data_IF_186102875555
#
_entry.id   IF_186102875555
#
_cell.length_a   1.000
_cell.length_b   1.000
_cell.length_c   1.000
_cell.angle_alpha   90.00
_cell.angle_beta   90.00
_cell.angle_gamma   90.00
#
_symmetry.space_group_name_H-M   'P 1'
#
loop_
_entity.id
_entity.type
_entity.pdbx_description
1 polymer ?
#
# COMPACT_ATOMS: atom_id res chain seq x y z
N UNK A 1 -39.95 27.14 52.59
CA UNK A 1 -39.98 27.24 51.54
C UNK A 1 -39.49 27.67 50.46
N UNK A 2 -39.55 27.05 48.88
CA UNK A 2 -39.68 27.22 47.83
C UNK A 2 -38.18 27.67 47.38
N UNK A 3 -37.06 26.49 47.19
CA UNK A 3 -36.29 26.65 46.39
C UNK A 3 -36.24 27.33 45.11
N UNK A 4 -35.53 28.48 44.20
CA UNK A 4 -35.95 28.42 42.47
C UNK A 4 -34.45 28.49 41.94
N UNK A 5 -33.71 27.42 41.87
CA UNK A 5 -32.08 27.92 41.23
C UNK A 5 -32.79 27.79 39.89
N UNK A 6 -31.86 28.77 39.00
CA UNK A 6 -32.42 29.13 37.99
C UNK A 6 -31.42 28.29 37.37
N UNK A 7 -31.71 26.99 36.12
CA UNK A 7 -31.55 26.32 35.64
C UNK A 7 -31.01 26.74 34.16
N UNK A 8 -29.23 26.54 34.40
CA UNK A 8 -28.51 26.67 33.12
C UNK A 8 -28.91 25.76 32.06
N UNK A 9 -29.28 26.88 30.74
CA UNK A 9 -29.06 25.96 29.31
C UNK A 9 -28.57 26.78 28.50
N UNK A 10 -27.09 26.83 28.57
CA UNK A 10 -26.32 26.45 27.28
C UNK A 10 -25.96 24.98 26.75
N UNK A 11 -26.32 25.33 25.82
CA UNK A 11 -26.97 24.60 24.29
C UNK A 11 -25.40 24.52 24.19
N UNK A 12 -24.47 23.07 24.39
CA UNK A 12 -23.10 22.37 23.68
C UNK A 12 -23.41 22.17 22.66
N UNK A 13 -23.00 23.00 21.65
CA UNK A 13 -22.94 23.00 20.00
C UNK A 13 -22.02 21.53 19.77
N UNK A 14 -23.10 20.49 19.57
CA UNK A 14 -22.18 19.38 19.33
C UNK A 14 -21.72 19.52 17.91
N UNK A 15 -20.40 20.03 17.72
CA UNK A 15 -19.56 20.03 16.32
C UNK A 15 -19.28 18.29 16.07
N UNK A 16 -20.30 17.97 15.19
CA UNK A 16 -20.29 16.14 14.59
C UNK A 16 -19.41 16.88 13.48
N UNK A 17 -17.72 16.29 13.87
CA UNK A 17 -17.02 16.03 12.68
C UNK A 17 -17.27 14.81 12.04
N UNK A 18 -18.05 14.41 11.60
CA UNK A 18 -18.66 13.39 10.37
C UNK A 18 -17.48 13.28 9.45
N UNK A 19 -15.87 13.12 10.07
CA UNK A 19 -15.08 12.85 9.46
C UNK A 19 -15.51 11.39 8.27
N UNK A 20 -15.94 12.01 6.89
CA UNK A 20 -15.87 11.24 5.58
C UNK A 20 -14.44 9.86 5.85
N UNK A 21 -14.37 8.94 6.80
CA UNK A 21 -13.85 7.92 6.31
C UNK A 21 -14.34 7.27 4.91
N UNK A 22 -14.08 7.95 3.97
CA UNK A 22 -14.46 6.70 2.57
C UNK A 22 -13.54 5.74 2.72
N UNK A 23 -13.74 4.88 3.47
CA UNK A 23 -13.01 3.56 3.46
C UNK A 23 -13.07 3.12 2.28
N UNK A 24 -12.14 3.27 1.12
CA UNK A 24 -11.87 2.88 -0.54
C UNK A 24 -12.30 0.93 0.03
N UNK A 25 -13.06 0.75 0.45
CA UNK A 25 -13.66 -0.62 -0.34
C UNK A 25 -13.81 -0.98 -1.57
N UNK A 26 -13.42 -1.49 -1.96
CA UNK A 26 -13.11 -1.88 -3.83
C UNK A 26 -14.79 -2.56 -4.39
N UNK A 27 -15.65 -2.05 -4.21
CA UNK A 27 -17.14 -2.56 -4.68
C UNK A 27 -16.83 -3.19 -5.99
N UNK A 28 -17.31 -4.95 -5.61
CA UNK A 28 -17.21 -5.71 -6.49
C UNK A 28 -18.20 -5.36 -7.76
N UNK A 29 -17.91 -5.37 -8.94
CA UNK A 29 -18.41 -4.85 -10.28
C UNK A 29 -18.96 -6.57 -11.13
N UNK A 30 -19.94 -7.30 -10.60
CA UNK A 30 -20.69 -8.30 -11.10
C UNK A 30 -20.99 -8.00 -12.93
N UNK A 31 -20.56 -9.27 -13.68
CA UNK A 31 -20.76 -9.06 -15.38
C UNK A 31 -20.33 -7.71 -15.63
N UNK A 32 -19.18 -7.35 -15.07
CA UNK A 32 -18.88 -5.95 -15.99
C UNK A 32 -17.34 -6.02 -16.37
N UNK A 33 -16.70 -5.58 -17.13
CA UNK A 33 -15.20 -5.60 -17.62
C UNK A 33 -15.16 -4.51 -17.84
N UNK A 34 -13.70 -3.94 -17.30
CA UNK A 34 -13.46 -2.54 -17.46
C UNK A 34 -12.36 -2.69 -18.42
N UNK A 35 -12.50 -2.66 -19.80
CA UNK A 35 -11.94 -2.88 -20.77
C UNK A 35 -10.34 -2.02 -20.58
N UNK A 36 -9.66 -2.96 -21.71
CA UNK A 36 -7.85 -1.84 -21.70
C UNK A 36 -7.32 -1.87 -20.51
N UNK A 37 -5.89 -1.06 -20.81
CA UNK A 37 -5.26 -0.62 -19.86
C UNK A 37 -4.49 -1.98 -19.34
N UNK A 38 -4.55 -3.02 -19.58
CA UNK A 38 -3.87 -4.17 -18.67
C UNK A 38 -2.26 -3.82 -18.55
N UNK A 39 -2.00 -4.47 -17.59
CA UNK A 39 -0.58 -3.76 -16.80
C UNK A 39 -0.08 -5.90 -16.93
N UNK A 40 -0.63 -6.40 -16.43
CA UNK A 40 -0.37 -8.03 -16.12
C UNK A 40 -1.80 -9.04 -16.22
N UNK A 41 -1.76 -10.06 -16.38
CA UNK A 41 -2.24 -11.33 -16.91
C UNK A 41 -2.05 -12.24 -16.31
N UNK A 42 -2.39 -13.17 -15.44
CA UNK A 42 -2.36 -14.68 -14.97
C UNK A 42 -3.34 -15.31 -14.17
N UNK A 43 -3.09 -16.44 -14.14
CA UNK A 43 -4.30 -17.65 -13.43
C UNK A 43 -4.57 -17.31 -12.06
N UNK A 44 -5.68 -17.10 -11.28
CA UNK A 44 -5.97 -17.79 -10.13
C UNK A 44 -6.65 -18.41 -9.60
N UNK A 45 -7.45 -18.57 -8.32
CA UNK A 45 -8.52 -19.80 -8.23
C UNK A 45 -9.74 -18.85 -8.71
N UNK A 46 -10.95 -19.47 -7.53
CA UNK A 46 -12.18 -19.57 -8.52
C UNK A 46 -12.82 -18.30 -7.57
N UNK A 47 -11.77 -17.58 -6.67
CA UNK A 47 -11.88 -16.34 -5.56
C UNK A 47 -11.28 -15.35 -6.21
N UNK A 48 -12.28 -14.55 -6.43
CA UNK A 48 -12.21 -12.54 -7.31
C UNK A 48 -11.46 -11.83 -6.37
N UNK A 49 -11.39 -12.39 -5.35
CA UNK A 49 -10.92 -11.51 -3.98
C UNK A 49 -9.59 -11.16 -4.79
N UNK A 50 -9.22 -12.68 -4.86
CA UNK A 50 -7.47 -12.74 -4.67
C UNK A 50 -6.81 -12.00 -6.11
N UNK A 51 -7.86 -11.41 -6.99
CA UNK A 51 -7.61 -10.66 -8.07
C UNK A 51 -7.56 -8.80 -7.41
N UNK A 52 -8.91 -8.60 -7.09
CA UNK A 52 -8.34 -7.47 -5.91
C UNK A 52 -7.33 -7.25 -4.96
N UNK A 53 -6.72 -8.36 -4.10
CA UNK A 53 -5.66 -8.30 -3.37
C UNK A 53 -4.57 -7.62 -4.27
N UNK A 54 -4.36 -8.81 -5.08
CA UNK A 54 -3.15 -8.34 -6.50
C UNK A 54 -3.01 -7.54 -7.01
N UNK A 55 -4.08 -6.62 -7.40
CA UNK A 55 -4.16 -5.03 -8.09
C UNK A 55 -4.13 -4.31 -6.83
N UNK A 56 -4.36 -4.49 -4.70
CA UNK A 56 -3.99 -3.44 -4.14
C UNK A 56 -2.57 -3.66 -4.08
N UNK A 57 -1.92 -4.59 -4.32
CA UNK A 57 -0.21 -4.85 -4.29
C UNK A 57 0.65 -4.39 -5.13
N UNK A 58 -0.53 -4.47 -6.49
CA UNK A 58 0.32 -3.38 -7.30
C UNK A 58 0.41 -1.97 -7.67
N UNK A 59 1.81 -1.29 -7.71
CA UNK A 59 1.27 0.03 -7.38
C UNK A 59 0.72 0.53 -8.66
N UNK A 60 1.00 0.45 -9.69
CA UNK A 60 0.58 1.00 -11.18
C UNK A 60 -1.16 0.45 -11.31
N UNK A 61 -1.74 -0.83 -10.74
CA UNK A 61 -2.98 -0.76 -10.65
C UNK A 61 -3.99 -0.01 -10.42
N UNK A 62 -4.82 0.26 -11.03
CA UNK A 62 -6.11 1.22 -10.49
C UNK A 62 -7.68 0.67 -10.82
N UNK A 63 -7.67 -0.89 -11.55
CA UNK A 63 -8.70 -1.52 -11.43
C UNK A 63 -8.18 -2.61 -12.06
N UNK A 64 -8.99 -3.94 -11.68
CA UNK A 64 -8.68 -5.15 -11.91
C UNK A 64 -10.05 -5.99 -12.04
N UNK A 65 -9.89 -7.04 -13.68
CA UNK A 65 -10.77 -8.13 -13.87
C UNK A 65 -10.62 -9.66 -13.59
N UNK A 66 -11.66 -10.16 -12.97
CA UNK A 66 -11.55 -11.30 -12.96
C UNK A 66 -12.52 -12.21 -13.74
N UNK A 67 -11.74 -13.30 -14.47
CA UNK A 67 -12.77 -13.82 -15.54
C UNK A 67 -13.19 -15.46 -15.19
N UNK A 68 -14.28 -15.82 -14.69
CA UNK A 68 -14.51 -16.85 -13.86
C UNK A 68 -13.97 -18.31 -14.47
N UNK A 69 -14.35 -18.14 -15.99
CA UNK A 69 -14.57 -19.33 -16.74
C UNK A 69 -13.21 -19.63 -16.99
N UNK A 70 -11.87 -18.72 -17.33
CA UNK A 70 -10.38 -19.70 -17.43
C UNK A 70 -9.92 -18.98 -16.20
N UNK A 71 -10.69 -18.17 -15.10
CA UNK A 71 -10.12 -18.31 -14.02
C UNK A 71 -8.81 -17.18 -14.15
N UNK A 72 -8.77 -16.12 -15.26
CA UNK A 72 -7.81 -15.32 -15.38
C UNK A 72 -8.22 -13.66 -14.35
N UNK A 73 -7.14 -13.67 -13.76
CA UNK A 73 -7.21 -12.10 -13.27
C UNK A 73 -6.26 -11.10 -14.07
N UNK A 74 -6.89 -10.01 -14.45
CA UNK A 74 -6.41 -8.85 -15.49
C UNK A 74 -5.93 -7.66 -14.38
N UNK A 75 -5.06 -7.17 -14.30
CA UNK A 75 -4.62 -6.29 -13.35
C UNK A 75 -4.63 -4.45 -14.43
N UNK A 76 -5.15 -4.11 -14.27
CA UNK A 76 -5.16 -2.60 -14.86
C UNK A 76 -4.74 -1.08 -14.41
N UNK A 77 -4.27 -0.49 -15.29
CA UNK A 77 -3.38 0.73 -14.82
C UNK A 77 -4.20 1.71 -14.87
N UNK A 78 -5.62 1.57 -15.48
CA UNK A 78 -6.33 2.93 -15.46
C UNK A 78 -7.82 2.36 -15.40
N UNK A 79 -9.35 2.75 -14.35
CA UNK A 79 -10.31 2.39 -14.39
C UNK A 79 -10.80 2.83 -16.13
N UNK A 80 -10.90 2.07 -17.28
CA UNK A 80 -12.29 2.36 -18.62
C UNK A 80 -13.55 2.37 -17.64
N UNK A 81 -14.15 2.89 -18.62
CA UNK A 81 -15.68 2.92 -18.54
C UNK A 81 -16.31 1.29 -18.40
N UNK A 82 -16.99 0.56 -17.80
CA UNK A 82 -17.53 -0.14 -17.45
C UNK A 82 -18.37 -0.71 -18.74
N UNK A 83 -18.10 -1.95 -18.95
CA UNK A 83 -19.03 -3.01 -20.16
C UNK A 83 -19.65 -4.20 -19.81
N UNK A 84 -20.79 -4.30 -20.23
CA UNK A 84 -21.65 -5.37 -19.80
C UNK A 84 -20.86 -6.93 -20.17
N UNK A 85 -20.25 -7.37 -19.58
CA UNK A 85 -19.46 -8.68 -19.44
C UNK A 85 -19.99 -9.76 -19.13
N UNK A 86 -20.63 -10.82 -19.41
CA UNK A 86 -21.29 -11.92 -18.66
C UNK A 86 -19.84 -12.97 -17.99
N UNK A 87 -19.96 -13.26 -16.92
CA UNK A 87 -18.99 -14.31 -16.17
C UNK A 87 -17.33 -13.35 -16.03
N UNK A 88 -17.52 -11.76 -15.89
CA UNK A 88 -16.41 -11.01 -15.99
C UNK A 88 -17.13 -10.63 -14.32
N UNK A 89 -15.74 -10.61 -13.28
CA UNK A 89 -16.22 -9.36 -11.92
C UNK A 89 -14.93 -8.57 -12.05
N UNK A 90 -15.18 -7.43 -11.84
CA UNK A 90 -14.20 -6.11 -12.15
C UNK A 90 -14.48 -5.24 -10.43
N UNK A 91 -13.43 -4.77 -10.23
CA UNK A 91 -13.61 -2.99 -9.33
C UNK A 91 -12.50 -2.51 -9.62
N UNK A 92 -12.83 -1.34 -9.07
CA UNK A 92 -11.66 -0.13 -8.46
C UNK A 92 -11.33 0.48 -7.72
N UNK A 93 -9.46 0.16 -7.56
CA UNK A 93 -8.84 0.62 -6.44
C UNK A 93 -8.29 2.10 -6.23
N UNK A 94 -8.28 2.55 -7.48
CA UNK A 94 -8.11 4.05 -7.66
C UNK A 94 -9.16 5.19 -8.63
N UNK A 95 -9.27 6.31 -8.14
CA UNK A 95 -9.99 6.91 -9.39
C UNK A 95 -9.30 6.98 -10.07
N UNK A 96 -10.00 7.14 -11.71
CA UNK A 96 -9.08 7.67 -12.44
C UNK A 96 -8.80 9.38 -12.09
N UNK A 97 -7.24 9.71 -12.88
CA UNK A 97 -6.59 10.77 -12.42
C UNK A 97 -6.01 10.68 -10.73
N UNK A 98 -6.28 10.12 -10.11
CA UNK A 98 -5.40 9.68 -8.80
C UNK A 98 -4.15 8.80 -9.16
N UNK A 99 -3.32 8.81 -10.18
CA UNK A 99 -2.04 7.85 -10.14
C UNK A 99 -1.70 7.57 -8.91
N UNK A 100 -1.09 6.42 -8.83
CA UNK A 100 -0.27 6.11 -7.33
C UNK A 100 0.88 7.42 -7.37
N UNK A 101 1.37 7.90 -6.58
CA UNK A 101 2.72 8.99 -6.61
C UNK A 101 3.63 7.85 -7.31
N UNK A 102 4.17 8.48 -8.44
CA UNK A 102 5.02 8.05 -9.27
C UNK A 102 6.02 8.29 -8.89
N UNK A 103 6.27 6.94 -7.64
CA UNK A 103 7.75 6.28 -6.87
C UNK A 103 8.91 5.89 -7.71
N UNK A 104 9.17 6.48 -8.81
CA UNK A 104 10.57 6.12 -9.54
C UNK A 104 11.19 7.41 -9.69
N UNK A 105 10.39 8.45 -9.86
CA UNK A 105 11.44 9.54 -9.38
C UNK A 105 11.09 10.50 -8.48
N UNK A 106 9.52 10.27 -7.76
CA UNK A 106 9.54 11.43 -6.58
C UNK A 106 10.13 10.61 -5.10
N UNK A 107 10.41 8.98 -5.53
CA UNK A 107 10.65 8.51 -4.11
C UNK A 107 11.68 8.34 -3.00
N UNK A 108 12.74 9.27 -3.51
CA UNK A 108 13.84 9.07 -2.76
C UNK A 108 14.91 9.53 -1.46
N UNK A 109 13.50 10.40 -1.76
CA UNK A 109 13.54 11.64 -0.37
C UNK A 109 12.37 11.47 0.78
N UNK A 110 11.41 11.80 0.42
CA UNK A 110 10.27 11.03 1.24
C UNK A 110 10.19 9.47 2.19
N UNK A 111 10.32 9.51 3.02
CA UNK A 111 10.21 8.05 3.53
C UNK A 111 8.54 7.64 3.52
N UNK A 112 8.19 6.40 3.17
CA UNK A 112 6.73 6.07 3.64
C UNK A 112 6.12 6.06 5.19
N UNK A 113 5.41 6.19 5.09
CA UNK A 113 4.65 6.54 6.81
C UNK A 113 4.55 5.18 7.51
N UNK A 114 5.09 4.54 7.43
CA UNK A 114 5.52 3.57 7.95
C UNK A 114 7.06 3.11 8.38
N UNK A 115 7.64 4.28 7.67
CA UNK A 115 8.99 3.94 8.29
C UNK A 115 9.01 5.05 9.35
N UNK A 116 9.90 4.75 10.74
CA UNK A 116 9.43 5.66 11.72
C UNK A 116 10.36 6.93 11.42
N UNK A 117 10.43 8.10 12.14
CA UNK A 117 10.82 9.14 11.91
C UNK A 117 12.37 8.92 12.41
N UNK A 118 13.12 8.31 12.90
CA UNK A 118 14.30 7.51 13.60
C UNK A 118 14.83 7.14 12.34
N UNK A 119 13.97 6.77 11.36
CA UNK A 119 14.31 5.80 10.08
C UNK A 119 14.94 6.62 8.97
N UNK A 120 14.24 8.05 8.67
CA UNK A 120 14.63 9.32 7.91
C UNK A 120 16.01 8.74 7.74
N UNK A 121 16.96 9.28 8.37
CA UNK A 121 18.44 9.81 7.84
C UNK A 121 18.62 8.37 7.02
N UNK A 122 18.47 6.85 7.65
CA UNK A 122 18.78 5.61 6.96
C UNK A 122 17.87 5.40 5.88
N UNK A 123 17.27 5.66 5.31
CA UNK A 123 15.99 5.61 4.21
C UNK A 123 16.58 6.26 3.00
N UNK A 124 16.87 7.82 3.36
CA UNK A 124 17.51 8.61 2.37
C UNK A 124 18.61 8.07 2.03
N UNK A 125 19.76 7.88 3.11
CA UNK A 125 21.26 7.31 2.88
C UNK A 125 21.26 5.99 2.12
N UNK A 126 19.85 5.32 1.78
CA UNK A 126 19.88 3.98 1.49
C UNK A 126 19.82 4.11 -0.06
N UNK A 127 18.79 5.11 -0.54
CA UNK A 127 18.30 5.02 -1.81
C UNK A 127 19.16 6.01 -2.81
N UNK A 128 20.17 6.57 -1.94
CA UNK A 128 21.14 7.36 -2.49
C UNK A 128 22.67 6.45 -3.17
N UNK A 129 22.44 5.22 -2.91
CA UNK A 129 24.19 4.58 -3.21
C UNK A 129 23.67 3.77 -4.23
N UNK A 130 24.49 3.10 -5.49
CA UNK A 130 24.36 2.71 -6.54
C UNK A 130 24.70 1.00 -6.53
N UNK A 131 24.74 0.10 -5.20
CA UNK A 131 25.61 -0.71 -4.77
C UNK A 131 24.39 -1.87 -4.56
N UNK A 132 24.45 -3.03 -4.13
CA UNK A 132 23.78 -4.47 -3.46
C UNK A 132 23.66 -3.79 -2.10
N UNK A 133 22.33 -3.89 -1.91
CA UNK A 133 21.89 -2.84 -0.62
C UNK A 133 20.26 -3.14 0.04
N UNK A 134 20.35 -3.31 1.55
CA UNK A 134 19.01 -3.89 1.88
C UNK A 134 18.66 -2.75 3.02
N UNK A 135 17.34 -2.79 3.02
CA UNK A 135 16.86 -2.07 4.29
C UNK A 135 15.94 -2.94 5.23
N UNK A 136 16.30 -3.25 6.48
CA UNK A 136 15.57 -3.58 7.27
C UNK A 136 15.02 -2.52 8.36
N UNK A 137 13.81 -2.66 8.72
CA UNK A 137 13.43 -1.65 9.81
C UNK A 137 12.47 -2.54 10.87
N UNK A 138 12.02 -2.31 11.98
CA UNK A 138 11.95 -2.28 13.46
C UNK A 138 11.09 -1.76 13.64
N UNK A 139 10.06 -2.28 14.62
CA UNK A 139 9.14 -1.06 15.97
C UNK A 139 9.97 -0.02 16.65
N UNK A 140 11.53 -0.58 16.39
CA UNK A 140 12.00 0.35 17.57
C UNK A 140 13.14 1.42 16.49
N UNK A 141 13.44 0.55 15.81
CA UNK A 141 14.51 1.31 14.36
C UNK A 141 14.37 0.45 13.48
N UNK A 142 15.82 0.75 12.58
CA UNK A 142 15.87 0.61 11.02
C UNK A 142 17.77 0.42 10.87
N UNK A 143 18.04 0.04 10.05
CA UNK A 143 19.10 -0.35 9.80
C UNK A 143 19.08 -0.72 8.19
N UNK A 144 20.26 -0.12 7.27
CA UNK A 144 20.79 -0.54 5.54
C UNK A 144 22.15 -1.06 5.85
N UNK A 145 22.19 -1.88 4.90
CA UNK A 145 23.40 -2.47 4.69
C UNK A 145 23.88 -1.88 3.13
N UNK A 146 25.06 -2.00 2.73
CA UNK A 146 25.70 -1.28 1.17
C UNK A 146 26.95 -1.80 0.62
N UNK A 147 27.32 -2.07 -0.40
CA UNK A 147 28.47 -2.63 -0.44
C UNK A 147 28.63 -4.34 -0.40
N UNK A 148 27.56 -4.80 -0.26
CA UNK A 148 26.94 -6.36 -0.10
C UNK A 148 28.03 -7.26 -1.58
N UNK A 149 28.28 -8.64 -1.72
CA UNK A 149 28.55 -8.66 -2.92
C UNK A 149 27.59 -9.66 -3.43
N UNK A 150 26.20 -9.74 -2.31
CA UNK A 150 25.08 -10.55 -3.21
C UNK A 150 24.25 -9.67 -2.44
N UNK A 151 22.35 -9.67 -2.84
CA UNK A 151 21.15 -9.26 -2.06
C UNK A 151 21.07 -10.07 -0.98
N UNK A 152 21.70 -11.67 -0.91
CA UNK A 152 21.43 -12.55 0.05
C UNK A 152 22.21 -11.89 1.42
N UNK A 153 23.42 -11.73 1.00
CA UNK A 153 24.51 -10.60 2.17
C UNK A 153 24.40 -9.46 3.02
N UNK A 154 23.41 -8.34 1.64
CA UNK A 154 23.12 -7.59 2.08
C UNK A 154 21.70 -7.34 3.37
N UNK A 155 20.77 -8.31 2.70
CA UNK A 155 19.82 -8.73 3.42
C UNK A 155 20.12 -9.21 4.87
N UNK A 156 21.17 -10.24 4.95
CA UNK A 156 21.22 -10.86 6.48
C UNK A 156 22.07 -9.68 7.27
N UNK A 157 23.18 -8.97 6.66
CA UNK A 157 23.53 -7.86 7.39
C UNK A 157 22.57 -7.15 7.81
N UNK A 158 21.57 -6.54 7.29
CA UNK A 158 21.16 -5.61 7.82
C UNK A 158 19.76 -5.71 8.59
N UNK A 159 19.56 -6.78 8.13
CA UNK A 159 18.40 -7.85 9.38
C UNK A 159 19.28 -8.06 10.86
N UNK A 160 20.67 -8.22 10.65
CA UNK A 160 21.34 -9.12 12.10
C UNK A 160 21.63 -7.07 13.08
N UNK A 161 22.07 -6.40 11.90
CA UNK A 161 21.92 -4.96 12.64
C UNK A 161 20.72 -4.46 13.14
N UNK A 162 19.16 -4.76 12.43
CA UNK A 162 18.01 -4.10 12.33
C UNK A 162 18.18 -4.76 14.35
N UNK A 163 17.84 -5.84 14.27
CA UNK A 163 17.80 -6.96 15.41
C UNK A 163 18.48 -6.24 16.66
N UNK A 164 19.64 -6.14 16.21
CA UNK A 164 20.47 -5.21 17.60
C UNK A 164 20.34 -3.91 18.33
N UNK A 165 19.28 -2.82 16.81
CA UNK A 165 19.02 -1.73 17.39
C UNK A 165 17.50 -2.10 17.80
N UNK A 166 17.00 -2.67 17.31
CA UNK A 166 15.36 -3.41 18.30
C UNK A 166 15.40 -4.36 19.45
N UNK A 167 17.19 -4.47 19.51
CA UNK A 167 16.73 -5.11 21.17
C UNK A 167 16.50 -7.00 21.14
N UNK A 168 16.84 -7.57 19.99
CA UNK A 168 16.11 -8.61 19.30
C UNK A 168 15.16 -8.92 18.83
N UNK A 169 13.82 -7.83 18.59
CA UNK A 169 12.93 -7.92 17.86
C UNK A 169 12.96 -7.83 16.48
N UNK A 170 12.09 -8.99 15.78
CA UNK A 170 12.22 -9.56 14.69
C UNK A 170 12.26 -8.17 13.73
N UNK A 171 13.22 -7.99 12.52
CA UNK A 171 13.28 -6.78 11.55
C UNK A 171 12.63 -7.51 10.18
N UNK A 172 11.95 -6.52 9.57
CA UNK A 172 11.50 -6.99 8.14
C UNK A 172 12.19 -5.96 7.24
N UNK A 173 12.53 -7.14 6.10
CA UNK A 173 13.47 -5.68 5.09
C UNK A 173 12.53 -5.37 4.32
N UNK A 174 12.26 -4.24 3.85
CA UNK A 174 11.42 -2.84 2.85
C UNK A 174 11.83 -2.76 1.27
N UNK A 175 12.77 -2.86 1.17
CA UNK A 175 13.47 -2.97 -0.11
C UNK A 175 15.26 -3.70 -0.60
N UNK A 176 15.23 -4.17 -1.51
CA UNK A 176 16.62 -4.73 -2.15
C UNK A 176 16.55 -4.40 -2.96
N UNK A 177 18.27 -3.83 -3.40
CA UNK A 177 18.33 -3.49 -4.92
C UNK A 177 19.94 -4.02 -5.12
N UNK A 178 19.72 -5.15 -5.88
CA UNK A 178 21.24 -5.44 -6.60
C UNK A 178 21.45 -5.30 -7.92
N UNK A 179 22.71 -5.83 -8.59
CA UNK A 179 23.22 -5.72 -10.38
C UNK A 179 22.61 -7.32 -10.24
#
# INVERSE_FOLDING_TARGET
MSSLVRLATLAALFVSAAGSLAHAQGTFEVDTNRWGGDISKFQIGKNPLDCQQACSRERRCAAWSYVQGPQLCYLKGSPQTPTVAKGVISGVVRAPGNPPPQTSAVKAVTPPPYIAASCRAVYIRHFTRPSARALAVGPRGCSSHYGARTVDEAISRALAACAKVNRGVACRIEETSGR
#
